data_IF_769642921623
#
_entry.id   IF_769642921623
#
_cell.length_a   1.000
_cell.length_b   1.000
_cell.length_c   1.000
_cell.angle_alpha   90.00
_cell.angle_beta   90.00
_cell.angle_gamma   90.00
#
_symmetry.space_group_name_H-M   'P 1'
#
loop_
_entity.id
_entity.type
_entity.pdbx_description
1 polymer ?
#
# COMPACT_ATOMS: atom_id res chain seq x y z
N UNK A 1 -2.85 -44.75 15.40
CA UNK A 1 -3.65 -44.12 14.22
C UNK A 1 -2.29 -44.14 13.38
N UNK A 2 -2.89 -44.82 11.71
CA UNK A 2 -1.52 -44.66 10.90
C UNK A 2 -1.61 -42.95 10.59
N UNK A 3 -0.49 -42.84 9.91
CA UNK A 3 -0.06 -41.48 9.69
C UNK A 3 -1.07 -41.08 8.81
N UNK A 4 -2.30 -41.74 7.84
CA UNK A 4 -3.03 -41.50 6.55
C UNK A 4 -3.94 -40.94 7.56
N UNK A 5 -4.84 -41.94 8.72
CA UNK A 5 -5.72 -41.60 9.89
C UNK A 5 -5.87 -40.03 10.74
N UNK A 6 -4.04 -40.34 10.58
CA UNK A 6 -3.92 -38.74 11.66
C UNK A 6 -4.52 -37.73 10.61
N UNK A 7 -3.60 -37.55 9.40
CA UNK A 7 -3.69 -36.26 8.91
C UNK A 7 -5.46 -36.43 8.19
N UNK A 8 -6.25 -37.35 7.90
CA UNK A 8 -7.85 -37.29 7.66
C UNK A 8 -8.24 -36.65 9.21
N UNK A 9 -8.20 -37.26 10.44
CA UNK A 9 -8.67 -36.55 11.61
C UNK A 9 -8.22 -34.51 11.54
N UNK A 10 -6.91 -34.49 11.18
CA UNK A 10 -6.51 -33.23 11.30
C UNK A 10 -7.67 -32.26 10.26
N UNK A 11 -7.82 -33.00 8.76
CA UNK A 11 -7.96 -32.51 8.13
C UNK A 11 -9.85 -31.98 8.74
N UNK A 12 -10.12 -33.36 8.88
CA UNK A 12 -11.36 -33.23 9.95
C UNK A 12 -12.19 -32.07 11.16
N UNK A 13 -11.23 -31.89 11.89
CA UNK A 13 -11.15 -31.04 12.65
C UNK A 13 -10.56 -29.70 11.91
N UNK A 14 -9.94 -29.11 11.59
CA UNK A 14 -9.57 -28.15 10.89
C UNK A 14 -10.58 -27.52 9.36
N UNK A 15 -10.82 -28.25 8.87
CA UNK A 15 -11.77 -27.77 7.74
C UNK A 15 -13.49 -27.88 8.29
N UNK A 16 -14.07 -28.38 9.47
CA UNK A 16 -14.98 -28.32 9.95
C UNK A 16 -15.12 -27.29 11.23
N UNK A 17 -14.32 -26.98 11.26
CA UNK A 17 -14.22 -25.62 12.34
C UNK A 17 -14.42 -24.67 11.38
N UNK A 18 -13.61 -24.79 10.14
CA UNK A 18 -13.99 -23.44 9.19
C UNK A 18 -15.02 -23.02 8.82
N UNK A 19 -15.56 -24.60 8.20
CA UNK A 19 -17.01 -24.56 8.13
C UNK A 19 -18.01 -23.72 9.30
N UNK A 20 -17.69 -24.55 10.36
CA UNK A 20 -18.44 -23.85 11.34
C UNK A 20 -18.46 -22.25 11.51
N UNK A 21 -17.36 -21.96 11.61
CA UNK A 21 -17.22 -20.77 11.67
C UNK A 21 -17.88 -19.76 10.90
N UNK A 22 -17.69 -19.86 9.39
CA UNK A 22 -18.35 -19.59 8.46
C UNK A 22 -19.85 -19.70 8.11
N UNK A 23 -20.38 -20.95 8.78
CA UNK A 23 -21.97 -20.92 9.17
C UNK A 23 -22.74 -20.25 10.02
N UNK A 24 -21.64 -19.40 11.07
CA UNK A 24 -21.81 -18.56 11.99
C UNK A 24 -21.82 -17.48 11.51
N UNK A 25 -20.92 -17.09 11.11
CA UNK A 25 -20.61 -15.78 10.41
C UNK A 25 -22.08 -15.04 8.88
N UNK A 26 -22.25 -16.25 8.69
CA UNK A 26 -23.02 -16.30 7.65
C UNK A 26 -24.94 -16.04 8.36
N UNK A 27 -25.05 -16.68 9.50
CA UNK A 27 -26.25 -16.44 10.58
C UNK A 27 -26.02 -15.60 11.34
N UNK A 28 -25.11 -15.03 11.76
CA UNK A 28 -24.59 -13.28 12.49
C UNK A 28 -24.97 -12.40 10.68
N UNK A 29 -24.60 -12.75 9.85
CA UNK A 29 -25.06 -11.41 8.55
C UNK A 29 -26.55 -12.00 8.00
N UNK A 30 -26.91 -13.08 8.46
CA UNK A 30 -28.88 -13.46 8.29
C UNK A 30 -29.19 -12.26 9.29
N UNK A 31 -29.42 -12.46 10.39
CA UNK A 31 -29.75 -12.14 11.60
C UNK A 31 -29.52 -10.02 11.15
N UNK A 32 -28.32 -9.76 11.21
CA UNK A 32 -28.48 -8.16 11.00
C UNK A 32 -29.16 -7.80 9.75
N UNK A 33 -29.44 -8.50 8.56
CA UNK A 33 -30.14 -8.52 7.23
C UNK A 33 -31.89 -8.33 7.75
N UNK A 34 -31.58 -8.94 8.77
CA UNK A 34 -33.37 -8.92 8.92
C UNK A 34 -33.61 -7.29 9.96
N UNK A 35 -32.14 -7.52 11.10
CA UNK A 35 -32.55 -6.86 12.63
C UNK A 35 -32.02 -5.26 11.77
N UNK A 36 -31.93 -4.91 10.69
CA UNK A 36 -31.06 -3.76 10.65
C UNK A 36 -31.67 -2.69 10.27
N UNK A 37 -31.69 -1.29 10.17
CA UNK A 37 -32.98 -0.80 9.38
C UNK A 37 -33.29 0.07 8.32
N UNK A 38 -32.25 0.03 7.44
CA UNK A 38 -31.95 0.40 6.47
C UNK A 38 -31.05 -0.44 5.17
N UNK A 39 -31.28 -0.06 4.07
CA UNK A 39 -30.33 -0.76 2.77
C UNK A 39 -29.05 -0.57 3.17
N UNK A 40 -28.37 0.17 3.83
CA UNK A 40 -26.91 0.31 3.70
C UNK A 40 -26.20 -0.31 5.06
N UNK A 41 -27.16 -0.61 5.97
CA UNK A 41 -26.50 -1.06 7.11
C UNK A 41 -27.11 -2.52 6.86
N UNK A 42 -27.79 -2.91 6.56
CA UNK A 42 -28.20 -4.22 5.69
C UNK A 42 -26.95 -4.73 4.65
N UNK A 43 -26.72 -4.11 3.65
CA UNK A 43 -25.62 -4.22 3.14
C UNK A 43 -24.10 -4.60 3.49
N UNK A 44 -23.90 -4.03 4.92
CA UNK A 44 -23.01 -4.78 5.24
C UNK A 44 -23.05 -5.74 5.97
N UNK A 45 -24.10 -5.80 6.90
CA UNK A 45 -24.43 -7.00 6.95
C UNK A 45 -24.66 -7.97 6.43
N UNK A 46 -24.68 -8.22 4.77
CA UNK A 46 -24.65 -9.27 3.85
C UNK A 46 -23.30 -8.91 3.69
N UNK A 47 -22.35 -8.05 3.56
CA UNK A 47 -21.06 -8.61 3.43
C UNK A 47 -20.20 -9.37 4.48
N UNK A 48 -20.61 -9.31 5.58
CA UNK A 48 -20.20 -10.69 6.61
C UNK A 48 -20.60 -11.88 5.79
N UNK A 49 -21.55 -11.91 5.83
CA UNK A 49 -21.80 -12.97 4.95
C UNK A 49 -21.07 -13.80 3.63
N UNK A 50 -21.04 -12.70 2.68
CA UNK A 50 -19.96 -12.61 1.62
C UNK A 50 -18.43 -13.05 1.98
N UNK A 51 -17.75 -12.32 2.99
CA UNK A 51 -16.62 -12.21 3.73
C UNK A 51 -16.66 -13.24 3.94
N UNK A 52 -16.90 -13.29 5.71
CA UNK A 52 -16.54 -13.93 6.71
C UNK A 52 -16.94 -15.82 6.59
N UNK A 53 -18.10 -15.43 6.34
CA UNK A 53 -18.68 -16.48 5.38
C UNK A 53 -18.27 -17.53 4.66
N UNK A 54 -18.16 -16.75 3.37
CA UNK A 54 -17.94 -17.83 1.87
C UNK A 54 -16.19 -18.33 2.54
N UNK A 55 -15.23 -17.14 3.14
CA UNK A 55 -13.99 -17.87 3.07
C UNK A 55 -14.20 -18.70 4.11
N UNK A 56 -14.92 -19.08 5.08
CA UNK A 56 -15.16 -19.95 6.13
C UNK A 56 -15.12 -21.20 5.53
N UNK A 57 -16.84 -21.27 4.41
CA UNK A 57 -17.29 -22.40 4.56
C UNK A 57 -16.48 -22.54 3.31
N UNK A 58 -15.78 -21.77 2.16
CA UNK A 58 -15.46 -22.66 0.84
C UNK A 58 -13.92 -23.15 1.27
N UNK A 59 -13.23 -22.44 2.27
CA UNK A 59 -12.00 -22.67 2.13
C UNK A 59 -12.21 -23.84 3.32
N UNK A 60 -13.14 -23.99 4.05
CA UNK A 60 -13.22 -25.35 4.90
C UNK A 60 -13.44 -26.37 3.76
N UNK A 61 -14.59 -26.43 3.29
CA UNK A 61 -15.19 -27.24 1.93
C UNK A 61 -13.61 -27.87 1.09
N UNK A 62 -12.91 -26.72 1.03
CA UNK A 62 -11.75 -27.20 0.28
C UNK A 62 -10.80 -28.33 1.16
N UNK A 63 -10.22 -27.62 2.73
CA UNK A 63 -9.37 -28.34 3.28
C UNK A 63 -9.99 -29.57 3.97
N UNK A 64 -11.72 -30.52 3.12
CA UNK A 64 -12.18 -31.43 3.43
C UNK A 64 -12.20 -32.30 2.44
N UNK A 65 -11.95 -31.58 1.38
CA UNK A 65 -11.81 -31.86 -0.05
C UNK A 65 -11.16 -33.35 -0.13
N UNK A 66 -11.43 -34.60 -0.37
CA UNK A 66 -10.42 -35.06 -0.66
C UNK A 66 -9.27 -35.18 -1.95
N UNK A 67 -10.08 -34.69 -3.17
CA UNK A 67 -9.42 -34.24 -4.48
C UNK A 67 -8.85 -32.82 -4.76
N UNK A 68 -7.75 -33.62 -4.97
CA UNK A 68 -7.06 -31.43 -5.21
C UNK A 68 -8.08 -30.81 -6.13
N UNK A 69 -8.42 -31.45 -7.04
CA UNK A 69 -9.17 -30.39 -8.69
C UNK A 69 -10.35 -30.44 -7.65
N UNK A 70 -11.26 -30.61 -7.20
CA UNK A 70 -12.26 -30.16 -6.49
C UNK A 70 -11.78 -29.07 -5.56
N UNK A 71 -10.80 -28.98 -4.29
CA UNK A 71 -10.31 -28.05 -3.76
C UNK A 71 -9.54 -26.74 -4.27
N UNK A 72 -9.27 -26.90 -5.53
CA UNK A 72 -9.05 -26.03 -7.00
C UNK A 72 -10.37 -25.38 -6.97
N UNK A 73 -10.70 -25.91 -7.47
CA UNK A 73 -12.09 -24.84 -7.98
C UNK A 73 -12.79 -24.17 -6.55
N UNK A 74 -12.83 -25.41 -5.89
CA UNK A 74 -13.36 -24.51 -4.36
C UNK A 74 -12.66 -22.78 -4.25
N UNK A 75 -11.53 -23.21 -4.30
CA UNK A 75 -10.37 -21.96 -4.06
C UNK A 75 -10.90 -21.04 -4.98
N UNK A 76 -10.53 -21.21 -6.31
CA UNK A 76 -11.04 -20.41 -7.57
C UNK A 76 -12.56 -19.87 -7.21
N UNK A 77 -13.36 -20.96 -7.06
CA UNK A 77 -15.06 -20.03 -6.70
C UNK A 77 -14.24 -18.74 -5.34
N UNK A 78 -14.04 -19.44 -4.36
CA UNK A 78 -13.54 -18.19 -3.25
C UNK A 78 -13.37 -16.79 -3.82
N UNK A 79 -11.91 -16.76 -4.40
CA UNK A 79 -11.26 -16.18 -5.29
C UNK A 79 -12.45 -15.33 -5.81
N UNK A 80 -13.13 -15.67 -7.11
CA UNK A 80 -13.92 -14.99 -7.64
C UNK A 80 -15.36 -14.76 -6.41
N UNK A 81 -15.75 -15.07 -5.49
CA UNK A 81 -16.59 -14.40 -4.79
C UNK A 81 -15.68 -12.97 -4.02
N UNK A 82 -14.74 -13.40 -3.26
CA UNK A 82 -14.41 -12.36 -2.79
C UNK A 82 -14.10 -11.19 -3.71
N UNK A 83 -13.71 -11.47 -5.08
CA UNK A 83 -13.74 -9.92 -6.06
C UNK A 83 -15.16 -9.43 -6.32
N UNK A 84 -16.42 -10.20 -6.61
CA UNK A 84 -17.61 -10.25 -7.08
C UNK A 84 -18.18 -9.34 -5.50
N UNK A 85 -18.33 -10.04 -4.41
CA UNK A 85 -18.82 -9.17 -3.32
C UNK A 85 -18.98 -7.79 -3.37
N UNK A 86 -17.66 -6.85 -3.36
CA UNK A 86 -17.38 -5.58 -3.12
C UNK A 86 -17.69 -4.73 -4.16
N UNK A 87 -17.60 -5.53 -5.43
CA UNK A 87 -18.08 -5.03 -6.76
C UNK A 87 -19.84 -4.88 -6.72
N UNK A 88 -20.62 -6.04 -5.73
CA UNK A 88 -21.92 -5.86 -6.23
C UNK A 88 -22.88 -5.24 -5.02
N UNK A 89 -21.86 -5.20 -3.65
CA UNK A 89 -21.88 -3.98 -2.78
C UNK A 89 -21.91 -2.78 -2.94
N UNK A 90 -21.35 -2.07 -4.08
CA UNK A 90 -20.49 -1.20 -4.17
C UNK A 90 -21.92 -0.77 -5.32
N UNK A 91 -21.96 -1.55 -6.29
CA UNK A 91 -22.99 -1.39 -7.43
C UNK A 91 -24.47 -1.13 -6.88
N UNK A 92 -25.01 -1.47 -5.45
CA UNK A 92 -26.31 -1.82 -5.55
C UNK A 92 -26.29 -0.28 -4.19
N UNK A 93 -25.17 -0.22 -3.71
CA UNK A 93 -25.44 0.88 -2.88
C UNK A 93 -25.16 2.13 -3.71
N UNK A 94 -24.76 1.95 -5.03
CA UNK A 94 -24.67 3.61 -5.93
C UNK A 94 -26.22 3.27 -6.65
N UNK A 95 -26.08 2.26 -7.04
CA UNK A 95 -28.37 2.05 -7.58
C UNK A 95 -29.07 2.70 -6.54
N UNK A 96 -28.88 2.19 -4.99
CA UNK A 96 -29.61 2.83 -4.23
C UNK A 96 -29.72 3.84 -4.14
N UNK A 97 -28.42 4.84 -4.01
CA UNK A 97 -28.48 5.93 -3.69
C UNK A 97 -29.06 7.17 -4.66
N UNK A 98 -28.26 6.50 -5.83
CA UNK A 98 -29.02 7.03 -7.31
C UNK A 98 -30.80 7.02 -7.24
N UNK A 99 -31.34 5.93 -6.90
CA UNK A 99 -32.93 5.80 -7.13
C UNK A 99 -33.76 6.42 -5.53
N UNK A 100 -32.49 8.03 -4.71
CA UNK A 100 -32.93 8.58 -3.78
C UNK A 100 -32.95 7.72 -2.10
N UNK A 101 -32.38 6.16 -2.39
CA UNK A 101 -32.57 5.68 -1.10
C UNK A 101 -31.73 6.61 -0.04
N UNK A 102 -31.52 7.11 0.95
CA UNK A 102 -30.93 8.02 1.99
C UNK A 102 -30.22 6.57 3.39
N UNK A 103 -29.05 6.59 3.55
CA UNK A 103 -29.48 6.14 4.71
C UNK A 103 -29.99 6.51 5.57
N UNK A 104 -31.24 5.66 6.89
CA UNK A 104 -31.75 6.27 8.56
C UNK A 104 -30.24 6.54 8.84
N UNK A 105 -30.42 8.04 9.16
CA UNK A 105 -29.47 8.30 10.62
C UNK A 105 -30.37 8.51 11.75
N UNK A 106 -30.10 8.35 12.62
CA UNK A 106 -30.68 8.62 13.69
C UNK A 106 -31.27 9.90 13.84
N UNK A 107 -31.81 10.44 14.00
CA UNK A 107 -32.69 12.06 13.51
C UNK A 107 -31.99 13.20 13.55
N UNK A 108 -32.11 13.98 13.02
CA UNK A 108 -31.63 15.54 12.40
C UNK A 108 -30.60 15.92 13.49
N UNK A 109 -29.95 15.27 14.02
CA UNK A 109 -28.82 15.89 14.65
C UNK A 109 -27.77 15.87 13.46
N UNK A 110 -27.31 17.16 13.24
CA UNK A 110 -25.87 16.99 12.55
C UNK A 110 -25.46 16.83 13.55
N UNK A 111 -23.97 15.77 13.13
CA UNK A 111 -22.88 15.76 14.58
C UNK A 111 -22.42 17.11 15.17
N UNK A 112 -22.54 17.42 16.03
CA UNK A 112 -22.50 18.94 16.85
C UNK A 112 -20.88 18.96 15.66
N UNK A 113 -20.82 20.28 15.21
CA UNK A 113 -19.67 20.56 14.95
C UNK A 113 -19.05 21.49 16.06
N UNK A 114 -17.98 20.88 16.15
CA UNK A 114 -17.31 21.10 17.43
C UNK A 114 -16.35 19.69 17.85
N UNK A 115 -15.18 19.42 18.11
CA UNK A 115 -14.02 18.62 18.42
C UNK A 115 -14.44 17.68 19.54
N UNK A 116 -15.27 17.17 19.27
CA UNK A 116 -15.30 15.40 20.15
C UNK A 116 -14.59 14.01 19.73
N UNK A 117 -13.45 14.25 19.66
CA UNK A 117 -12.42 13.36 18.76
C UNK A 117 -12.71 12.39 20.55
N UNK A 118 -13.13 11.03 20.27
CA UNK A 118 -13.48 10.35 21.54
C UNK A 118 -12.53 10.67 23.10
N UNK A 119 -12.62 10.47 24.20
CA UNK A 119 -11.44 10.56 25.36
C UNK A 119 -10.46 9.12 24.21
N UNK A 120 -10.71 8.75 24.71
CA UNK A 120 -9.95 7.11 24.15
C UNK A 120 -9.10 7.46 22.69
N UNK A 121 -9.61 7.95 21.45
CA UNK A 121 -9.01 8.40 20.66
C UNK A 121 -7.61 9.33 20.46
N UNK A 122 -8.15 10.27 21.09
CA UNK A 122 -7.42 11.46 21.48
C UNK A 122 -6.29 11.60 22.35
N UNK A 123 -6.81 10.17 23.48
CA UNK A 123 -5.27 9.71 24.22
C UNK A 123 -4.41 8.68 23.65
N UNK A 124 -5.07 7.58 22.38
CA UNK A 124 -4.52 7.45 21.37
C UNK A 124 -3.72 8.11 20.59
N UNK A 125 -4.05 9.00 20.51
CA UNK A 125 -3.07 9.81 18.90
C UNK A 125 -2.04 10.54 20.14
N UNK A 126 -2.44 11.16 21.23
CA UNK A 126 -1.05 11.59 21.85
C UNK A 126 -0.11 10.49 22.80
N UNK A 127 -0.47 9.38 22.91
CA UNK A 127 0.09 8.12 23.28
C UNK A 127 1.07 8.10 21.80
N UNK A 128 0.55 7.52 20.37
CA UNK A 128 0.94 7.50 19.35
C UNK A 128 2.26 8.57 19.12
N UNK A 129 2.04 9.71 19.26
CA UNK A 129 2.76 10.75 18.98
C UNK A 129 4.00 10.73 19.82
N UNK A 130 3.62 10.16 21.12
CA UNK A 130 4.69 10.57 22.17
C UNK A 130 5.44 9.04 21.99
N UNK A 131 5.04 8.02 21.15
CA UNK A 131 6.11 7.15 20.55
C UNK A 131 6.82 7.27 19.64
N UNK A 132 6.24 8.64 18.46
CA UNK A 132 7.06 8.94 17.53
C UNK A 132 8.37 9.24 17.92
N UNK A 133 8.21 10.68 18.83
CA UNK A 133 9.38 11.29 19.76
C UNK A 133 10.26 9.98 20.49
N UNK A 134 9.53 9.75 21.11
CA UNK A 134 10.47 8.51 21.91
C UNK A 134 11.53 7.55 20.95
N UNK A 135 10.75 6.98 19.34
CA UNK A 135 11.45 6.46 18.69
C UNK A 135 12.61 7.26 17.82
N UNK A 136 11.93 8.44 17.68
CA UNK A 136 13.23 9.46 16.96
C UNK A 136 14.06 9.67 17.93
N UNK A 137 13.96 10.00 19.03
CA UNK A 137 15.21 9.96 20.40
C UNK A 137 15.75 8.52 20.49
N UNK A 138 15.45 7.74 20.62
CA UNK A 138 15.80 6.52 20.29
C UNK A 138 17.00 6.23 19.52
N UNK A 139 16.56 6.31 17.51
CA UNK A 139 17.54 6.32 16.83
C UNK A 139 18.59 6.99 16.82
N UNK A 140 18.35 8.49 17.52
CA UNK A 140 19.22 9.55 17.39
C UNK A 140 20.51 9.04 18.44
N UNK A 141 19.99 8.00 19.26
CA UNK A 141 21.75 7.55 20.55
C UNK A 141 21.62 6.38 20.32
N UNK A 142 21.19 5.43 18.79
CA UNK A 142 21.83 4.17 19.30
C UNK A 142 22.90 4.05 17.82
N UNK A 143 23.72 3.12 18.06
CA UNK A 143 25.11 2.94 17.47
C UNK A 143 25.02 1.73 16.15
N UNK A 144 23.93 1.21 16.40
CA UNK A 144 23.44 -0.06 15.55
C UNK A 144 22.40 0.45 14.60
N UNK A 145 23.30 0.39 13.48
CA UNK A 145 23.01 0.67 12.21
C UNK A 145 21.41 -0.25 12.13
N UNK A 146 21.16 -1.25 12.16
CA UNK A 146 20.26 -2.69 11.69
C UNK A 146 19.19 -2.38 12.66
N UNK A 147 19.64 -1.99 14.34
CA UNK A 147 18.57 -1.46 15.16
C UNK A 147 17.57 -0.45 14.56
N UNK A 148 19.08 0.27 14.61
CA UNK A 148 18.06 2.24 13.86
C UNK A 148 16.92 1.61 12.47
N UNK A 149 17.82 1.15 11.58
CA UNK A 149 16.76 0.75 10.45
C UNK A 149 15.67 -0.20 10.84
N UNK A 150 15.78 -0.59 11.60
CA UNK A 150 14.20 -1.60 12.28
C UNK A 150 13.35 -0.27 12.95
N UNK A 151 13.72 0.29 13.96
CA UNK A 151 13.01 1.05 14.73
C UNK A 151 12.73 2.41 13.46
N UNK A 152 13.16 2.60 12.51
CA UNK A 152 12.85 3.80 11.61
C UNK A 152 11.49 2.53 10.90
N UNK A 153 11.69 1.37 10.36
CA UNK A 153 10.25 0.56 10.10
C UNK A 153 9.07 0.65 10.76
N UNK A 154 9.17 0.67 12.54
CA UNK A 154 8.70 0.78 13.65
C UNK A 154 8.25 2.42 13.72
N UNK A 155 8.70 2.94 13.33
CA UNK A 155 8.66 4.46 13.23
C UNK A 155 7.03 4.97 11.95
N UNK A 156 7.50 4.41 10.98
CA UNK A 156 6.79 4.53 10.17
C UNK A 156 5.31 3.41 10.55
N UNK A 157 5.24 2.70 10.63
CA UNK A 157 4.53 1.79 10.76
C UNK A 157 3.66 2.64 12.41
N UNK A 158 4.02 3.49 13.09
CA UNK A 158 3.26 3.98 14.51
C UNK A 158 2.65 5.36 12.94
N UNK A 159 3.48 5.96 12.34
CA UNK A 159 3.04 7.15 11.69
C UNK A 159 1.60 6.34 10.86
N UNK A 160 1.64 5.24 10.15
CA UNK A 160 0.48 4.78 9.48
C UNK A 160 -0.90 4.28 10.32
N UNK A 161 -0.65 4.17 12.16
CA UNK A 161 -1.28 3.85 12.46
C UNK A 161 -2.38 5.90 12.75
N UNK A 162 -1.28 6.34 13.07
CA UNK A 162 -1.67 8.07 13.06
C UNK A 162 -2.55 8.60 12.21
N UNK A 163 -1.87 8.42 10.48
CA UNK A 163 -2.75 8.21 9.50
C UNK A 163 -4.16 7.51 9.37
N UNK A 164 -4.49 6.54 9.42
CA UNK A 164 -5.77 5.92 9.76
C UNK A 164 -6.66 6.53 11.01
N UNK A 165 -5.85 7.13 11.92
CA UNK A 165 -6.50 7.47 12.97
C UNK A 165 -6.71 8.89 12.43
N UNK A 166 -6.40 9.69 11.38
CA UNK A 166 -6.80 11.14 11.27
C UNK A 166 -7.62 10.95 9.86
N UNK A 167 -8.30 9.92 10.02
CA UNK A 167 -9.16 9.30 8.51
C UNK A 167 -8.42 9.61 7.24
N UNK A 168 -6.89 9.37 6.89
CA UNK A 168 -6.39 9.64 5.71
C UNK A 168 -5.63 8.11 5.24
N UNK A 169 -6.71 7.41 5.00
CA UNK A 169 -6.09 5.78 4.79
C UNK A 169 -5.27 6.00 3.46
N UNK A 170 -5.30 6.42 2.36
CA UNK A 170 -4.72 6.80 1.03
C UNK A 170 -2.94 7.16 1.14
N UNK A 171 -2.79 8.07 2.65
CA UNK A 171 -1.45 8.09 2.98
C UNK A 171 -0.85 7.24 4.26
N UNK A 172 -2.00 6.85 4.49
CA UNK A 172 -1.34 5.44 5.73
C UNK A 172 -1.22 3.87 4.93
N UNK A 173 -1.66 4.26 4.08
CA UNK A 173 -1.26 2.89 2.91
C UNK A 173 -0.15 2.82 1.98
N UNK A 174 0.28 4.31 1.72
CA UNK A 174 1.47 4.62 1.11
C UNK A 174 2.21 4.54 2.17
N UNK A 175 2.29 4.73 3.33
CA UNK A 175 3.88 4.61 4.58
C UNK A 175 3.75 3.51 4.43
N UNK A 176 2.67 2.60 5.21
CA UNK A 176 3.03 0.94 5.24
C UNK A 176 3.34 0.50 4.19
N UNK A 177 3.10 0.31 2.72
CA UNK A 177 3.83 0.09 1.45
C UNK A 177 5.07 0.33 1.36
N UNK A 178 6.03 1.73 1.80
CA UNK A 178 6.75 2.63 0.97
C UNK A 178 7.81 2.91 2.40
N UNK A 179 7.31 3.46 3.48
CA UNK A 179 8.03 3.65 4.61
C UNK A 179 8.50 2.57 5.53
N UNK A 180 7.02 1.65 5.74
CA UNK A 180 7.29 0.56 6.22
C UNK A 180 8.04 -0.63 5.84
N UNK A 181 7.30 -0.89 4.83
CA UNK A 181 7.83 -1.97 3.55
C UNK A 181 9.27 -2.19 3.00
N UNK A 182 9.04 -1.18 1.77
CA UNK A 182 10.17 -1.03 0.75
C UNK A 182 11.36 -0.64 1.60
N UNK A 183 11.25 0.63 1.92
CA UNK A 183 12.24 1.86 2.22
C UNK A 183 13.29 0.90 3.02
N UNK A 184 12.76 0.20 4.34
CA UNK A 184 13.23 -0.98 5.31
C UNK A 184 14.37 -1.91 4.84
N UNK A 185 13.55 -2.64 3.72
CA UNK A 185 14.35 -3.79 3.18
C UNK A 185 15.38 -3.11 2.26
N UNK A 186 15.25 -1.63 1.59
CA UNK A 186 16.49 -1.50 1.25
C UNK A 186 17.52 -0.93 1.76
N UNK A 187 17.63 -0.08 3.07
CA UNK A 187 18.31 -0.16 3.82
C UNK A 187 18.77 -0.87 4.83
N UNK A 188 18.38 -2.32 4.66
CA UNK A 188 19.46 -3.56 5.50
C UNK A 188 19.83 -3.84 4.21
N UNK A 189 19.25 -4.00 2.95
CA UNK A 189 20.15 -3.95 1.75
C UNK A 189 21.20 -3.44 1.52
N UNK A 190 21.21 -2.29 1.63
CA UNK A 190 22.34 -1.19 1.68
C UNK A 190 23.52 -1.49 2.81
N UNK A 191 23.07 -1.95 4.17
CA UNK A 191 23.41 -2.19 5.17
C UNK A 191 24.18 -3.46 4.93
N UNK A 192 24.12 -4.03 4.17
CA UNK A 192 24.75 -5.02 3.91
C UNK A 192 26.43 -4.78 2.99
N UNK A 193 26.64 -3.70 2.47
CA UNK A 193 27.96 -3.23 1.67
C UNK A 193 28.61 -2.00 2.69
N UNK A 194 27.73 -1.95 3.72
CA UNK A 194 28.11 -1.22 4.77
C UNK A 194 28.49 -1.65 6.15
N UNK A 195 29.03 -1.16 6.87
CA UNK A 195 28.90 -2.08 8.50
C UNK A 195 27.48 -1.54 9.17
N UNK A 196 27.59 -2.86 10.53
CA UNK A 196 26.69 -2.65 11.23
C UNK A 196 26.43 -1.55 12.46
N UNK A 197 27.92 -1.50 12.46
CA UNK A 197 27.78 -0.10 13.71
C UNK A 197 28.25 0.96 13.13
N UNK A 198 27.88 2.00 13.86
CA UNK A 198 28.79 3.46 13.41
C UNK A 198 30.13 3.29 13.50
N UNK A 199 30.70 4.23 12.53
CA UNK A 199 32.09 4.02 12.67
C UNK A 199 32.38 5.15 13.89
N UNK A 200 33.09 4.63 15.07
CA UNK A 200 33.68 5.29 16.34
C UNK A 200 34.00 6.86 15.65
N UNK A 201 33.55 8.03 15.88
CA UNK A 201 34.07 9.23 15.49
C UNK A 201 35.29 9.46 16.85
N UNK A 202 36.39 9.73 16.44
CA UNK A 202 37.14 10.00 17.98
C UNK A 202 37.58 11.23 18.25
N UNK A 203 36.31 11.97 17.69
CA UNK A 203 36.07 13.74 18.33
C UNK A 203 34.58 13.59 19.02
N UNK A 204 34.36 14.76 19.48
CA UNK A 204 33.02 14.59 20.21
C UNK A 204 32.05 15.15 19.59
N UNK A 205 30.92 15.30 19.29
CA UNK A 205 29.84 15.40 18.88
C UNK A 205 30.43 16.90 18.01
N UNK A 206 29.91 17.48 17.20
CA UNK A 206 30.02 18.90 16.84
C UNK A 206 29.01 19.84 17.72
N UNK A 207 29.33 21.19 18.54
CA UNK A 207 29.15 21.79 19.25
C UNK A 207 28.03 22.29 18.46
N UNK A 208 28.27 22.92 17.23
CA UNK A 208 27.80 23.21 16.41
C UNK A 208 27.12 23.11 15.55
N UNK A 209 26.90 21.23 15.17
CA UNK A 209 25.84 20.29 14.52
C UNK A 209 24.65 20.08 15.49
N UNK A 210 25.42 20.42 16.94
CA UNK A 210 24.01 19.86 17.81
C UNK A 210 23.25 21.61 18.16
N UNK A 211 23.87 22.22 18.15
CA UNK A 211 23.12 24.12 17.93
C UNK A 211 22.80 24.41 16.97
N UNK A 212 22.73 23.93 15.38
CA UNK A 212 22.20 23.86 14.26
C UNK A 212 21.00 23.00 14.52
N UNK A 213 20.89 21.35 14.95
CA UNK A 213 19.87 20.89 15.34
C UNK A 213 19.00 21.59 16.26
N UNK A 214 19.46 21.95 17.21
CA UNK A 214 18.45 22.92 18.59
C UNK A 214 17.68 23.75 17.82
N UNK A 215 18.64 24.86 17.44
CA UNK A 215 18.36 25.94 16.73
C UNK A 215 16.60 25.53 15.63
N UNK A 216 16.80 25.21 14.65
CA UNK A 216 16.06 24.38 13.79
C UNK A 216 15.04 23.58 14.65
N UNK A 217 15.25 22.54 15.59
CA UNK A 217 13.70 22.07 16.04
C UNK A 217 13.12 23.43 16.88
N UNK A 218 13.90 24.00 17.72
CA UNK A 218 13.05 25.32 18.23
C UNK A 218 12.61 26.18 17.17
N UNK A 219 12.70 26.50 15.98
CA UNK A 219 12.22 27.45 15.05
C UNK A 219 10.95 26.34 14.59
N UNK A 220 10.93 25.47 14.39
CA UNK A 220 10.22 24.50 13.55
C UNK A 220 8.88 24.78 14.83
N UNK A 221 9.30 24.02 16.15
CA UNK A 221 8.62 24.64 17.21
C UNK A 221 7.56 25.59 17.73
N UNK A 222 8.65 26.80 17.45
CA UNK A 222 8.19 28.03 17.42
C UNK A 222 6.60 28.49 16.10
N UNK A 223 7.09 28.22 14.95
CA UNK A 223 6.31 28.39 13.92
C UNK A 223 5.21 26.98 14.26
N UNK A 224 4.59 26.20 14.73
CA UNK A 224 3.87 25.80 15.13
C UNK A 224 2.63 26.25 16.30
N UNK A 225 3.45 27.13 16.90
CA UNK A 225 2.65 27.99 18.04
C UNK A 225 1.67 28.88 17.33
N UNK A 226 1.82 28.73 15.83
CA UNK A 226 1.08 29.93 15.39
C UNK A 226 -0.16 28.96 14.57
N UNK A 227 0.26 27.80 14.56
CA UNK A 227 -0.87 26.85 13.77
C UNK A 227 -2.23 26.80 14.20
N UNK A 228 -3.51 26.49 13.63
CA UNK A 228 -4.62 25.94 14.23
C UNK A 228 -5.02 25.04 15.03
N UNK A 229 -5.88 24.95 16.30
CA UNK A 229 -5.81 24.07 17.14
C UNK A 229 -6.21 23.08 15.86
N UNK A 230 -5.85 21.72 16.84
CA UNK A 230 -6.40 20.40 15.73
C UNK A 230 -7.77 20.52 15.89
N UNK A 231 -8.24 20.36 15.13
CA UNK A 231 -9.74 19.88 14.66
C UNK A 231 -10.59 21.89 14.53
N UNK A 232 -10.20 22.54 14.52
CA UNK A 232 -10.22 23.95 14.44
C UNK A 232 -11.29 23.89 13.10
N UNK A 233 -12.54 24.21 13.05
CA UNK A 233 -13.42 24.39 11.78
C UNK A 233 -13.16 25.51 11.74
N UNK A 234 -12.30 26.80 11.93
CA UNK A 234 -11.95 27.76 11.29
C UNK A 234 -10.66 27.73 10.85
N UNK A 235 -9.81 26.62 10.79
CA UNK A 235 -8.47 26.81 9.85
C UNK A 235 -8.36 26.35 8.87
N UNK A 236 -7.23 27.58 7.72
CA UNK A 236 -7.38 28.10 6.92
C UNK A 236 -8.10 26.79 5.77
N UNK A 237 -7.44 25.49 6.03
CA UNK A 237 -7.39 23.97 4.99
C UNK A 237 -8.73 23.75 4.63
N UNK A 238 -9.68 24.46 6.22
CA UNK A 238 -11.33 24.04 5.68
C UNK A 238 -12.31 25.28 4.88
N UNK A 239 -11.28 26.25 4.92
CA UNK A 239 -11.56 27.97 4.93
C UNK A 239 -11.97 27.89 2.92
N UNK A 240 -11.30 27.36 2.06
CA UNK A 240 -11.22 27.45 0.64
C UNK A 240 -11.09 26.39 0.00
N UNK A 241 -10.10 25.67 -0.22
CA UNK A 241 -10.36 24.49 -1.35
C UNK A 241 -10.65 23.44 -0.79
N UNK A 242 -10.73 22.86 0.37
CA UNK A 242 -11.06 21.23 0.64
C UNK A 242 -12.93 21.33 0.37
N UNK A 243 -13.60 22.44 0.86
CA UNK A 243 -14.82 22.52 0.67
C UNK A 243 -15.81 21.97 -0.58
N UNK A 244 -14.47 22.88 -1.48
CA UNK A 244 -15.02 22.46 -2.90
C UNK A 244 -14.54 21.39 -3.35
N UNK A 245 -13.12 20.37 -3.55
CA UNK A 245 -12.97 18.96 -3.52
C UNK A 245 -13.97 18.51 -2.58
N UNK A 246 -14.48 18.41 -1.16
CA UNK A 246 -15.23 17.09 -0.83
C UNK A 246 -16.65 17.50 -1.27
N UNK A 247 -17.55 18.51 -2.35
CA UNK A 247 -18.64 18.98 -2.47
C UNK A 247 -18.77 18.57 -3.81
N UNK A 248 -17.74 18.54 -5.04
CA UNK A 248 -18.15 18.98 -5.99
C UNK A 248 -16.79 17.89 -6.50
N UNK A 249 -16.11 17.28 -6.25
CA UNK A 249 -15.63 16.46 -6.68
C UNK A 249 -16.67 15.35 -7.99
N UNK A 250 -17.66 15.23 -6.76
CA UNK A 250 -17.99 14.36 -7.23
C UNK A 250 -18.88 14.17 -8.46
N UNK A 251 -19.37 15.74 -8.86
CA UNK A 251 -19.55 16.39 -10.46
C UNK A 251 -19.19 16.61 -11.01
N UNK A 252 -17.98 16.78 -11.15
CA UNK A 252 -16.69 17.13 -11.61
C UNK A 252 -16.03 16.28 -12.22
N UNK A 253 -15.40 15.02 -11.66
CA UNK A 253 -14.42 14.05 -11.93
C UNK A 253 -15.26 13.01 -12.24
N UNK A 254 -16.19 12.93 -11.22
CA UNK A 254 -17.53 11.92 -10.96
C UNK A 254 -16.72 10.04 -10.78
N UNK A 255 -15.24 10.42 -10.24
CA UNK A 255 -15.17 9.56 -9.18
C UNK A 255 -15.06 9.42 -7.72
N UNK A 256 -15.27 8.53 -6.77
CA UNK A 256 -15.98 8.92 -5.96
C UNK A 256 -14.69 9.04 -4.52
N UNK A 257 -13.35 8.91 -4.69
CA UNK A 257 -11.95 8.55 -3.67
C UNK A 257 -11.73 9.93 -4.59
N UNK A 258 -11.82 11.42 -3.42
CA UNK A 258 -11.72 12.43 -3.70
C UNK A 258 -10.10 12.45 -3.33
N UNK A 259 -9.10 11.66 -3.13
CA UNK A 259 -7.68 11.95 -2.80
C UNK A 259 -7.13 11.46 -3.97
N UNK A 260 -7.80 10.34 -4.72
CA UNK A 260 -7.45 10.28 -6.12
C UNK A 260 -7.89 11.37 -7.41
N UNK A 261 -9.01 12.00 -7.16
CA UNK A 261 -9.04 12.93 -7.62
C UNK A 261 -8.63 14.73 -7.60
N UNK A 262 -8.40 14.58 -6.56
CA UNK A 262 -7.32 15.52 -6.35
C UNK A 262 -5.73 15.45 -6.75
N UNK A 263 -5.29 14.13 -6.42
CA UNK A 263 -3.84 14.08 -6.99
C UNK A 263 -3.69 13.80 -8.78
N UNK A 264 -4.82 12.96 -9.24
CA UNK A 264 -5.06 12.47 -10.40
C UNK A 264 -5.17 14.14 -11.66
N UNK A 265 -6.30 14.56 -11.03
CA UNK A 265 -7.13 15.30 -11.72
C UNK A 265 -6.74 17.20 -11.62
N UNK A 266 -7.26 17.48 -10.09
CA UNK A 266 -7.20 18.95 -9.58
C UNK A 266 -5.70 19.00 -9.90
N UNK A 267 -5.09 18.14 -9.35
CA UNK A 267 -3.14 18.58 -9.16
C UNK A 267 -2.28 17.51 -9.84
N UNK A 268 -2.80 17.49 -10.91
CA UNK A 268 -2.23 15.89 -11.83
C UNK A 268 -1.05 16.52 -12.06
N UNK A 269 -0.49 17.51 -12.31
CA UNK A 269 0.83 18.69 -12.21
C UNK A 269 1.53 17.94 -11.38
N UNK A 270 1.61 18.29 -9.96
CA UNK A 270 2.04 17.75 -8.73
C UNK A 270 1.78 16.10 -8.96
N UNK A 271 1.64 15.13 -9.33
CA UNK A 271 1.51 13.50 -9.05
C UNK A 271 2.74 13.44 -10.62
N UNK A 272 2.57 14.54 -11.72
CA UNK A 272 3.89 13.86 -12.75
C UNK A 272 4.36 14.83 -12.42
N UNK A 273 4.51 15.67 -11.70
CA UNK A 273 6.40 16.09 -10.92
C UNK A 273 6.70 14.83 -9.88
N UNK A 274 6.02 14.53 -9.38
CA UNK A 274 6.57 13.32 -8.10
C UNK A 274 6.83 11.57 -9.37
N UNK A 275 6.02 11.46 -10.26
CA UNK A 275 6.52 10.24 -11.14
C UNK A 275 7.92 10.73 -11.43
N UNK A 276 7.95 11.90 -12.30
CA UNK A 276 9.58 12.06 -12.76
C UNK A 276 10.34 12.24 -11.73
N UNK A 277 10.04 12.95 -10.47
CA UNK A 277 11.37 12.64 -9.51
C UNK A 277 11.63 11.29 -8.87
N UNK A 278 10.62 10.63 -8.77
CA UNK A 278 10.76 8.73 -8.59
C UNK A 278 11.56 8.25 -9.35
N UNK A 279 11.41 8.73 -11.21
CA UNK A 279 12.37 8.11 -12.32
C UNK A 279 13.63 8.45 -12.00
N UNK A 280 13.87 10.15 -12.23
CA UNK A 280 15.35 10.38 -12.05
C UNK A 280 15.85 10.25 -10.91
N UNK A 281 15.61 9.53 -9.71
CA UNK A 281 16.16 9.27 -8.81
C UNK A 281 16.36 7.77 -8.73
N UNK A 282 15.98 6.68 -9.40
CA UNK A 282 15.93 5.94 -10.22
C UNK A 282 17.04 5.63 -11.06
N UNK A 283 17.07 6.82 -12.07
CA UNK A 283 18.10 6.94 -13.21
C UNK A 283 19.18 7.09 -12.51
N UNK A 284 19.33 7.85 -11.55
CA UNK A 284 20.57 8.88 -10.80
C UNK A 284 21.36 7.60 -10.19
N UNK A 285 20.36 6.83 -9.56
CA UNK A 285 21.11 5.45 -8.71
C UNK A 285 21.83 4.63 -9.77
N UNK A 286 21.15 4.07 -10.82
CA UNK A 286 21.52 3.56 -12.32
C UNK A 286 22.54 4.22 -12.51
N UNK A 287 22.58 5.27 -12.68
CA UNK A 287 24.05 6.28 -13.25
C UNK A 287 25.29 6.07 -12.08
N UNK A 288 25.17 6.51 -10.92
CA UNK A 288 25.49 6.24 -9.60
C UNK A 288 26.26 5.21 -9.45
N UNK A 289 25.40 4.11 -10.19
CA UNK A 289 26.04 2.71 -9.56
C UNK A 289 26.86 1.62 -10.49
N UNK A 290 26.60 2.39 -12.18
CA UNK A 290 27.53 2.07 -13.51
C UNK A 290 28.61 1.57 -13.50
N UNK A 291 29.34 0.88 -13.08
CA UNK A 291 31.04 0.97 -13.53
C UNK A 291 31.58 -0.02 -12.25
N UNK A 292 30.56 -1.05 -11.45
CA UNK A 292 31.38 -2.60 -10.78
C UNK A 292 31.09 -3.71 -11.93
N UNK A 293 32.25 -3.56 -12.43
CA UNK A 293 32.15 -4.88 -13.60
C UNK A 293 31.06 -5.82 -12.91
N UNK A 294 30.58 -6.62 -14.17
CA UNK A 294 29.89 -7.91 -13.67
C UNK A 294 31.52 -8.86 -12.82
N UNK A 295 31.48 -9.31 -12.21
CA UNK A 295 32.15 -10.17 -11.33
C UNK A 295 31.84 -11.58 -12.27
N UNK A 296 33.00 -12.24 -12.62
CA UNK A 296 32.75 -13.38 -13.61
C UNK A 296 31.79 -14.31 -13.18
N UNK A 297 31.76 -14.83 -13.96
CA UNK A 297 30.76 -16.08 -13.77
C UNK A 297 31.15 -17.03 -12.83
N UNK A 298 30.64 -17.40 -11.50
CA UNK A 298 31.25 -18.33 -11.17
C UNK A 298 31.49 -19.43 -11.79
N UNK A 299 33.07 -20.15 -11.60
CA UNK A 299 33.46 -21.65 -11.97
C UNK A 299 32.44 -22.53 -11.38
N UNK A 300 32.28 -23.37 -12.10
CA UNK A 300 32.20 -24.89 -11.43
C UNK A 300 33.23 -25.40 -10.41
N UNK A 301 32.58 -25.04 -9.30
CA UNK A 301 33.93 -25.63 -8.59
C UNK A 301 33.21 -24.54 -7.31
N UNK A 302 32.87 -24.88 -6.27
CA UNK A 302 32.97 -24.76 -4.33
C UNK A 302 32.01 -23.10 -4.33
N UNK A 303 30.72 -23.44 -3.64
CA UNK A 303 30.12 -22.43 -2.87
C UNK A 303 29.05 -24.26 -2.54
N UNK A 304 29.65 -24.53 -1.06
CA UNK A 304 29.18 -25.72 -0.31
C UNK A 304 27.89 -24.97 0.59
N UNK A 305 26.39 -25.55 -0.28
CA UNK A 305 25.02 -25.94 1.04
C UNK A 305 24.94 -24.05 1.39
N UNK A 306 24.47 -23.20 1.26
CA UNK A 306 23.51 -22.27 1.79
C UNK A 306 21.72 -22.09 1.72
N UNK A 307 21.82 -23.33 0.46
CA UNK A 307 20.73 -23.10 -0.14
C UNK A 307 19.54 -23.65 0.55
N UNK A 308 19.66 -24.52 1.54
CA UNK A 308 18.67 -25.14 2.50
C UNK A 308 18.25 -24.89 3.46
N UNK A 309 18.08 -23.81 4.49
CA UNK A 309 17.51 -23.94 5.37
C UNK A 309 16.19 -23.28 6.50
N UNK A 310 15.39 -22.37 5.01
CA UNK A 310 14.60 -21.77 5.55
C UNK A 310 12.91 -22.28 4.39
N UNK A 311 12.69 -23.55 5.28
CA UNK A 311 11.60 -24.07 4.47
C UNK A 311 10.57 -22.95 4.38
N UNK A 312 10.38 -22.82 5.81
CA UNK A 312 9.32 -21.47 6.37
C UNK A 312 9.28 -20.07 5.27
N UNK A 313 10.23 -19.68 5.32
CA UNK A 313 11.23 -18.58 4.40
C UNK A 313 10.11 -18.48 2.55
N UNK A 314 10.56 -19.92 2.22
CA UNK A 314 10.53 -20.18 0.75
C UNK A 314 8.47 -20.28 1.02
N UNK A 315 8.06 -21.15 2.37
CA UNK A 315 6.77 -21.16 1.71
C UNK A 315 5.92 -20.47 2.15
N UNK A 316 6.56 -18.91 2.62
CA UNK A 316 5.88 -17.91 3.23
C UNK A 316 5.77 -17.05 1.82
N UNK A 317 7.10 -17.20 1.17
CA UNK A 317 7.68 -16.10 0.13
C UNK A 317 6.45 -17.00 -1.45
N UNK A 318 6.06 -18.30 -1.46
CA UNK A 318 6.03 -19.18 -2.23
C UNK A 318 4.29 -18.39 -2.26
N UNK A 319 3.88 -18.34 -0.95
CA UNK A 319 2.56 -17.87 -0.84
C UNK A 319 1.95 -16.36 -0.95
N UNK A 320 3.26 -15.04 -0.44
CA UNK A 320 2.98 -13.82 -0.44
C UNK A 320 3.52 -13.15 -1.95
N UNK A 321 4.35 -13.88 -2.95
CA UNK A 321 4.55 -13.07 -4.16
C UNK A 321 3.71 -13.08 -4.92
N UNK A 322 2.53 -14.60 -5.61
CA UNK A 322 1.75 -14.51 -6.14
C UNK A 322 0.72 -13.89 -5.57
N UNK A 323 0.73 -13.69 -4.24
CA UNK A 323 -0.41 -12.55 -3.87
C UNK A 323 -0.34 -10.99 -4.03
N UNK A 324 0.98 -10.51 -3.81
CA UNK A 324 1.47 -9.47 -4.31
C UNK A 324 1.43 -8.62 -5.87
N UNK A 325 1.35 -9.91 -6.89
CA UNK A 325 1.40 -9.77 -7.93
C UNK A 325 -0.10 -9.83 -8.48
N UNK A 326 -0.94 -9.96 -7.70
CA UNK A 326 -2.42 -10.18 -7.96
C UNK A 326 -2.95 -9.03 -6.95
N UNK A 327 -2.37 -8.48 -5.76
CA UNK A 327 -3.04 -7.41 -5.08
C UNK A 327 -2.59 -6.07 -5.84
N UNK A 328 -1.11 -5.70 -6.27
CA UNK A 328 -0.82 -5.05 -7.06
C UNK A 328 -1.41 -3.85 -8.21
N UNK A 329 -2.23 -4.82 -8.98
CA UNK A 329 -3.41 -4.59 -10.34
C UNK A 329 -4.75 -4.08 -9.08
N UNK A 330 -5.01 -4.98 -8.38
CA UNK A 330 -5.77 -5.22 -8.35
C UNK A 330 -6.20 -3.09 -6.77
N UNK A 331 -5.33 -3.24 -6.32
CA UNK A 331 -4.87 -0.98 -5.38
C UNK A 331 -5.20 -0.54 -7.05
N UNK A 332 -4.20 -0.91 -8.27
CA UNK A 332 -4.18 0.34 -9.30
C UNK A 332 -5.57 0.12 -9.99
N UNK A 333 -6.48 -0.67 -10.19
CA UNK A 333 -7.99 -0.68 -10.78
C UNK A 333 -9.06 0.08 -9.62
N UNK A 334 -8.70 -0.23 -8.58
CA UNK A 334 -9.59 -0.04 -7.58
C UNK A 334 -9.81 1.71 -6.60
N UNK A 335 -8.25 2.16 -6.86
CA UNK A 335 -7.68 3.28 -7.01
C UNK A 335 -8.46 4.84 -6.82
N UNK A 336 -9.70 4.41 -8.22
CA UNK A 336 -10.59 5.74 -7.97
C UNK A 336 -11.99 5.30 -6.80
N UNK A 337 -12.25 4.31 -6.43
CA UNK A 337 -13.19 3.44 -5.50
C UNK A 337 -12.65 3.45 -3.80
N UNK A 338 -11.44 3.19 -3.55
CA UNK A 338 -11.05 2.74 -2.13
C UNK A 338 -9.42 3.29 -1.85
N UNK A 339 -9.31 3.19 -1.18
CA UNK A 339 -7.64 4.01 -0.46
C UNK A 339 -6.64 3.22 -1.86
N UNK A 340 -5.87 4.16 -2.07
CA UNK A 340 -4.89 3.12 -3.09
C UNK A 340 -4.52 3.72 -4.46
N UNK A 341 -3.93 3.58 -5.36
CA UNK A 341 -3.91 3.92 -6.37
C UNK A 341 -2.90 3.77 -7.27
N UNK A 342 -2.14 4.00 -8.10
CA UNK A 342 -0.95 3.68 -9.05
C UNK A 342 0.52 3.47 -8.10
N UNK A 343 0.66 4.66 -7.19
CA UNK A 343 1.47 4.51 -5.95
C UNK A 343 2.07 3.34 -5.51
N UNK A 344 1.01 3.19 -4.66
CA UNK A 344 0.53 2.31 -3.39
C UNK A 344 0.97 1.10 -4.41
N UNK A 345 0.61 0.72 -5.66
CA UNK A 345 0.01 -0.30 -6.29
C UNK A 345 1.58 -0.84 -6.43
N UNK A 346 2.09 0.20 -7.09
CA UNK A 346 3.34 -0.02 -7.70
C UNK A 346 4.62 -0.45 -6.68
N UNK A 347 4.38 0.41 -5.08
CA UNK A 347 4.88 -0.29 -4.20
C UNK A 347 5.09 -1.62 -3.91
N UNK A 348 3.87 -1.95 -3.54
CA UNK A 348 3.30 -3.77 -3.47
C UNK A 348 3.82 -4.73 -4.34
N UNK A 349 4.08 -4.50 -5.59
CA UNK A 349 4.48 -4.87 -6.72
C UNK A 349 5.94 -4.90 -6.32
N UNK A 350 6.67 -4.04 -6.10
CA UNK A 350 7.98 -3.58 -5.78
C UNK A 350 8.90 -4.49 -4.83
N UNK A 351 7.81 -4.32 -3.68
CA UNK A 351 8.11 -5.03 -2.33
C UNK A 351 7.88 -6.93 -2.77
N UNK A 352 6.81 -7.13 -3.45
CA UNK A 352 6.64 -8.56 -4.00
C UNK A 352 7.88 -9.08 -4.68
N UNK A 353 8.24 -8.27 -5.85
CA UNK A 353 9.69 -8.70 -6.81
C UNK A 353 10.87 -8.35 -5.30
N UNK A 354 11.03 -7.47 -4.74
CA UNK A 354 12.29 -7.29 -3.48
C UNK A 354 12.24 -8.74 -2.78
N UNK A 355 10.95 -9.12 -2.36
CA UNK A 355 11.01 -10.65 -1.22
C UNK A 355 11.31 -11.73 -1.96
N UNK A 356 10.47 -11.94 -3.65
CA UNK A 356 11.28 -13.10 -4.19
C UNK A 356 12.43 -12.71 -4.29
N UNK A 357 13.08 -11.89 -4.63
CA UNK A 357 14.62 -11.45 -4.98
C UNK A 357 15.41 -11.87 -3.66
N UNK A 358 14.97 -11.37 -2.42
CA UNK A 358 15.71 -11.93 -1.11
C UNK A 358 15.56 -13.44 -0.92
N UNK A 359 14.77 -13.83 -1.00
CA UNK A 359 14.34 -15.30 -0.59
C UNK A 359 14.50 -16.34 -1.48
N UNK A 360 14.65 -16.13 -3.09
CA UNK A 360 15.21 -17.18 -4.47
C UNK A 360 16.02 -16.28 -4.89
N UNK A 361 17.02 -15.61 -4.34
CA UNK A 361 18.34 -15.17 -4.87
C UNK A 361 18.09 -13.73 -5.74
N UNK A 362 19.29 -12.40 -6.44
CA UNK A 362 18.87 -11.98 -7.40
C UNK A 362 19.03 -12.48 -8.06
N UNK A 363 20.08 -13.45 -8.70
CA UNK A 363 20.23 -13.97 -9.74
C UNK A 363 18.58 -14.79 -10.57
N UNK A 364 17.96 -15.19 -9.66
CA UNK A 364 16.57 -15.81 -9.92
C UNK A 364 15.50 -14.57 -10.79
N UNK A 365 15.79 -13.21 -10.03
CA UNK A 365 15.39 -11.98 -9.91
C UNK A 365 15.53 -11.81 -11.05
N UNK A 366 16.98 -11.27 -11.82
CA UNK A 366 17.27 -11.08 -13.01
C UNK A 366 16.43 -12.11 -13.85
N UNK A 367 16.66 -13.19 -13.94
CA UNK A 367 16.37 -14.05 -15.08
C UNK A 367 14.98 -13.74 -15.16
N UNK A 368 14.09 -13.62 -14.12
CA UNK A 368 12.69 -13.50 -14.09
C UNK A 368 12.15 -11.86 -14.98
N UNK A 369 13.01 -10.77 -14.30
CA UNK A 369 12.61 -9.27 -14.81
C UNK A 369 14.04 -8.75 -14.78
N UNK A 370 14.69 -8.89 -16.48
CA UNK A 370 15.46 -8.39 -16.48
C UNK A 370 15.99 -7.11 -16.03
N UNK A 371 16.69 -6.45 -16.00
CA UNK A 371 17.09 -5.01 -15.58
C UNK A 371 16.88 -3.98 -16.80
N UNK A 372 17.26 -4.50 -18.15
CA UNK A 372 17.12 -3.87 -19.67
C UNK A 372 15.15 -3.73 -19.37
N UNK A 373 14.38 -4.63 -19.21
CA UNK A 373 12.63 -4.73 -19.45
C UNK A 373 12.31 -3.44 -18.71
N UNK A 374 13.17 -3.83 -17.11
CA UNK A 374 12.32 -2.81 -15.99
C UNK A 374 12.98 -1.32 -16.47
N UNK A 375 13.98 -1.08 -16.93
CA UNK A 375 14.68 0.18 -17.61
C UNK A 375 13.80 0.90 -18.70
N UNK A 376 13.14 -0.21 -19.73
CA UNK A 376 11.87 0.15 -20.90
C UNK A 376 10.88 0.45 -20.04
N UNK A 377 10.24 -0.33 -19.10
CA UNK A 377 8.76 -0.11 -18.24
C UNK A 377 8.85 0.95 -17.44
N UNK A 378 10.09 1.63 -16.74
CA UNK A 378 10.11 2.46 -16.23
C UNK A 378 10.30 3.75 -16.87
N UNK A 379 10.50 3.79 -18.13
CA UNK A 379 10.53 5.33 -18.90
C UNK A 379 9.09 5.10 -19.82
N UNK A 380 8.44 3.86 -19.68
CA UNK A 380 7.21 3.57 -20.30
C UNK A 380 6.45 4.30 -19.82
N UNK A 381 6.13 4.31 -17.91
CA UNK A 381 5.50 5.15 -17.51
C UNK A 381 5.17 6.44 -17.24
N UNK A 382 6.65 7.07 -17.04
CA UNK A 382 6.41 8.86 -17.75
C UNK A 382 6.12 8.72 -18.65
N UNK A 383 6.50 8.20 -20.08
CA UNK A 383 5.99 8.65 -20.83
C UNK A 383 4.67 8.09 -21.36
N UNK A 384 3.79 7.71 -20.65
CA UNK A 384 2.43 7.32 -20.44
C UNK A 384 1.38 7.88 -19.88
N UNK A 385 1.99 8.57 -18.75
CA UNK A 385 1.96 9.74 -17.55
C UNK A 385 1.63 11.12 -19.03
N UNK A 386 2.86 11.53 -19.63
CA UNK A 386 3.22 12.55 -19.90
C UNK A 386 2.22 12.68 -21.74
N UNK A 387 2.44 11.46 -21.84
CA UNK A 387 1.70 10.94 -23.30
C UNK A 387 -0.15 10.98 -23.45
N UNK A 388 -0.45 10.92 -22.24
CA UNK A 388 -1.93 11.09 -22.04
C UNK A 388 -2.48 12.60 -21.57
N UNK A 389 -1.48 13.43 -21.12
CA UNK A 389 -1.76 14.87 -21.24
C UNK A 389 -1.40 15.12 -22.46
N UNK A 390 -0.46 14.60 -23.27
CA UNK A 390 -0.25 15.67 -24.68
C UNK A 390 -1.19 14.81 -25.43
N UNK A 391 -2.12 13.95 -25.10
CA UNK A 391 -3.02 12.96 -26.03
C UNK A 391 -4.16 14.13 -25.54
N UNK A 392 -4.68 14.55 -24.93
CA UNK A 392 -5.83 15.60 -24.17
C UNK A 392 -5.47 17.09 -24.85
N UNK A 393 -3.81 17.58 -25.36
CA UNK A 393 -3.98 18.59 -26.03
C UNK A 393 -4.08 18.55 -27.77
N UNK A 394 -3.53 17.07 -27.80
CA UNK A 394 -3.89 16.80 -29.49
C UNK A 394 -5.07 16.90 -29.84
N UNK A 395 -5.90 16.58 -28.99
CA UNK A 395 -7.82 16.74 -29.00
C UNK A 395 -8.43 17.93 -28.94
N UNK A 396 -7.65 19.05 -28.56
CA UNK A 396 -7.71 20.23 -28.21
C UNK A 396 -8.58 20.75 -27.15
N UNK A 397 -8.13 19.92 -26.27
CA UNK A 397 -8.42 20.10 -24.50
C UNK A 397 -7.22 20.54 -24.22
N UNK A 398 -7.40 21.17 -22.82
CA UNK A 398 -5.97 21.66 -21.68
C UNK A 398 -5.39 20.03 -21.50
N UNK A 399 -4.19 20.93 -21.54
CA UNK A 399 -3.59 19.34 -20.72
C UNK A 399 -3.83 18.91 -19.37
N UNK A 400 -4.22 16.70 -19.20
CA UNK A 400 -4.87 16.31 -18.30
C UNK A 400 -6.30 16.80 -18.25
N UNK A 401 -6.72 17.18 -19.11
CA UNK A 401 -8.18 17.74 -19.26
C UNK A 401 -8.73 16.28 -19.90
N UNK A 402 -9.45 15.42 -19.03
CA UNK A 402 -9.65 13.99 -19.79
C UNK A 402 -10.86 14.20 -20.23
N UNK A 403 -12.04 15.14 -20.43
CA UNK A 403 -13.14 14.81 -20.83
C UNK A 403 -12.59 14.64 -22.58
N UNK A 404 -11.81 15.02 -23.44
CA UNK A 404 -11.19 14.50 -24.77
C UNK A 404 -11.21 13.12 -24.74
N UNK A 405 -11.15 12.18 -23.58
CA UNK A 405 -11.40 10.60 -24.15
C UNK A 405 -13.22 10.14 -23.61
N UNK A 406 -13.91 11.31 -24.07
CA UNK A 406 -15.13 10.87 -24.00
C UNK A 406 -16.00 11.85 -22.84
N UNK A 407 -17.54 11.54 -22.77
CA UNK A 407 -18.44 11.96 -22.21
C UNK A 407 -18.37 11.52 -20.24
N UNK A 408 -18.28 12.22 -19.86
CA UNK A 408 -18.31 11.80 -18.35
C UNK A 408 -19.10 10.89 -17.50
N UNK A 409 -18.92 10.14 -16.78
CA UNK A 409 -17.54 9.40 -16.38
C UNK A 409 -16.75 8.88 -17.07
N UNK A 410 -16.70 8.23 -17.98
CA UNK A 410 -15.73 7.24 -18.59
C UNK A 410 -14.65 8.43 -18.94
N UNK A 411 -14.48 9.68 -19.58
CA UNK A 411 -13.62 10.51 -20.50
C UNK A 411 -12.55 9.81 -18.95
N UNK A 412 -12.87 10.63 -18.01
CA UNK A 412 -12.59 11.15 -16.89
C UNK A 412 -11.83 9.47 -16.13
N UNK A 413 -12.31 8.69 -16.41
CA UNK A 413 -11.94 7.51 -15.90
C UNK A 413 -10.60 6.76 -16.21
N UNK A 414 -10.82 6.94 -17.65
CA UNK A 414 -9.89 6.46 -18.74
C UNK A 414 -8.19 7.14 -18.64
N UNK A 415 -8.86 8.67 -18.59
CA UNK A 415 -7.68 9.27 -18.62
C UNK A 415 -7.10 9.04 -17.60
N UNK A 416 -7.76 8.99 -15.83
CA UNK A 416 -7.14 8.90 -14.29
C UNK A 416 -6.01 6.98 -14.46
N UNK A 417 -7.02 6.26 -14.80
CA UNK A 417 -6.95 5.24 -14.83
C UNK A 417 -5.49 5.26 -15.98
N UNK A 418 -4.77 5.90 -16.99
CA UNK A 418 -3.95 5.66 -17.87
C UNK A 418 -2.82 6.20 -16.51
N UNK A 419 -3.34 7.71 -16.31
CA UNK A 419 -1.62 7.86 -15.20
C UNK A 419 -1.38 7.56 -14.55
N UNK A 420 -1.93 6.91 -13.79
CA UNK A 420 -1.96 5.98 -12.60
C UNK A 420 -1.15 4.85 -12.78
N UNK A 421 -1.72 4.22 -14.24
CA UNK A 421 -0.55 3.13 -14.50
C UNK A 421 0.76 3.52 -15.15
N UNK A 422 0.85 4.50 -15.51
CA UNK A 422 2.62 5.50 -15.64
C UNK A 422 3.06 5.34 -13.88
N UNK A 423 2.11 5.69 -13.55
CA UNK A 423 2.84 5.99 -11.70
C UNK A 423 3.25 4.31 -11.33
N UNK A 424 2.44 3.49 -11.49
CA UNK A 424 2.63 1.87 -11.39
C UNK A 424 3.51 1.68 -11.59
N UNK A 425 3.78 1.37 -13.06
CA UNK A 425 5.07 0.95 -13.94
C UNK A 425 6.43 1.37 -13.66
N UNK A 426 6.30 2.96 -13.46
CA UNK A 426 7.40 3.46 -13.12
C UNK A 426 7.76 3.54 -11.36
N UNK A 427 7.00 3.44 -10.34
CA UNK A 427 7.51 3.52 -8.72
C UNK A 427 7.68 1.99 -8.94
N UNK A 428 7.60 0.76 -9.45
CA UNK A 428 7.55 -0.53 -9.31
C UNK A 428 9.00 -0.71 -9.70
N UNK A 429 9.25 -0.52 -10.88
CA UNK A 429 10.28 -0.60 -11.65
C UNK A 429 11.77 -0.03 -10.66
N UNK A 430 11.22 1.10 -10.53
CA UNK A 430 12.55 1.78 -10.01
C UNK A 430 12.96 1.11 -8.69
N UNK A 431 11.62 0.78 -8.25
CA UNK A 431 11.80 0.09 -6.53
C UNK A 431 12.93 -1.22 -6.56
N UNK A 432 12.31 -2.09 -7.84
CA UNK A 432 13.07 -3.35 -7.94
C UNK A 432 14.27 -2.98 -8.29
N UNK A 433 14.49 -1.93 -9.17
CA UNK A 433 15.71 -2.03 -9.72
C UNK A 433 16.90 -0.79 -8.99
N UNK A 434 16.40 -0.44 -7.95
CA UNK A 434 17.48 -0.35 -6.80
C UNK A 434 17.43 -1.47 -6.12
N UNK A 435 17.12 -2.38 -5.87
CA UNK A 435 17.39 -3.32 -4.90
C UNK A 435 18.20 -4.57 -5.66
N UNK A 436 17.97 -4.86 -6.96
CA UNK A 436 18.54 -5.55 -7.87
C UNK A 436 20.19 -5.14 -7.83
N UNK A 437 20.57 -3.55 -7.60
CA UNK A 437 21.23 -2.88 -7.84
C UNK A 437 22.30 -3.01 -6.73
N UNK A 438 22.05 -2.99 -5.51
CA UNK A 438 22.60 -3.11 -4.02
C UNK A 438 22.80 -4.26 -3.93
N UNK A 439 21.54 -5.28 -4.43
CA UNK A 439 22.20 -7.18 -4.06
C UNK A 439 23.12 -7.56 -4.78
N UNK A 440 22.99 -6.92 -6.67
CA UNK A 440 23.80 -7.70 -6.92
C UNK A 440 25.51 -7.12 -6.73
N UNK A 441 25.47 -6.04 -6.10
CA UNK A 441 26.98 -5.92 -5.34
C UNK A 441 27.25 -6.36 -4.62
N UNK A 442 26.53 -6.73 -3.74
CA UNK A 442 26.77 -7.59 -1.84
C UNK A 442 27.24 -8.95 -2.35
N UNK A 443 26.48 -9.53 -3.23
CA UNK A 443 26.99 -10.93 -4.00
C UNK A 443 28.17 -10.80 -4.76
N UNK A 444 29.13 -9.73 -4.89
CA UNK A 444 30.15 -9.68 -5.85
C UNK A 444 31.11 -9.34 -4.91
N UNK A 445 31.01 -8.85 -3.65
CA UNK A 445 31.94 -8.09 -2.89
C UNK A 445 32.35 -9.65 -1.34
#
# INVERSE_FOLDING_TARGET
>A
MSGAELIELLRSILGGGMVAIGALAALVGAVGLLRLPDFYTRAHAAGVTDTLGAIGILAGLAVLSPDVLVALKLLVVLIVALFASPAACHALARAAFRTGLRPVLDGDKLPPAGPGSKPMETMLMIGLLGALVALAVAMAFLSDLLVVTMLSGIFSFTCCALFVLFDAPDVAFTEACVGAGVSTVLIVTALRLTGRQERRRGRPASAIGVGVCVLTGLALAYGTLELPRFGDARAPAQGHVAPHYLQESGSEIAIPNVVTSVLASYRGYDTLGEVVVVFTAGLGVLLLLTGGAPSRRPGRGDAPARADRDVVLRAVATLLVPLTLFLAPYVQFHGAYSPGGGFQAGAILGGGLILFGLVFGVERLNLLVPERVLRAIMALGVLTYGGTGLATLALGHNFLDYDAFGSRPTGQQIGITAIEAGVFMTVACVMTLLYQRFASRASAS
#
